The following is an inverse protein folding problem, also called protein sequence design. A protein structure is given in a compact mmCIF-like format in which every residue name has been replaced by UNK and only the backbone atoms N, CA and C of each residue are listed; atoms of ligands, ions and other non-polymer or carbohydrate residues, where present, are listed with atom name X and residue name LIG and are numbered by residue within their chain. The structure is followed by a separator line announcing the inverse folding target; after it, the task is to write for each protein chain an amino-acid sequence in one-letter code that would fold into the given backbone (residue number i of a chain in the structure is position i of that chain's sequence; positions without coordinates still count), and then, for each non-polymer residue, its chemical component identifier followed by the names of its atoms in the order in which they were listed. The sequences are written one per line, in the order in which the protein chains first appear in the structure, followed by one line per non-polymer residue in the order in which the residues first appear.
data_IF_365603641526
#
_entry.id   IF_365603641526
#
_cell.length_a   1.000
_cell.length_b   1.000
_cell.length_c   1.000
_cell.angle_alpha   90.00
_cell.angle_beta   90.00
_cell.angle_gamma   90.00
#
_symmetry.space_group_name_H-M   'P 1'
#
loop_
_entity.id
_entity.type
_entity.pdbx_description
1 polymer ?
#
# COMPACT_ATOMS: atom_id res chain seq x y z
N UNK A 1 -17.77 2.28 -3.43
CA UNK A 1 -19.14 2.40 -4.50
C UNK A 1 -19.85 1.73 -5.68
N UNK A 2 -21.23 1.60 -5.80
CA UNK A 2 -21.45 0.68 -6.29
C UNK A 2 -22.44 1.30 -7.42
N UNK A 3 -23.21 0.55 -8.33
CA UNK A 3 -23.57 0.86 -9.86
C UNK A 3 -24.46 -0.12 -10.42
N UNK A 4 -25.43 0.30 -11.27
CA UNK A 4 -26.15 -0.82 -12.10
C UNK A 4 -25.44 -1.81 -12.58
N UNK A 5 -26.23 -3.10 -12.43
CA UNK A 5 -25.42 -4.17 -13.27
C UNK A 5 -25.54 -4.06 -14.94
N UNK A 6 -26.18 -2.98 -15.19
CA UNK A 6 -26.17 -2.56 -16.68
C UNK A 6 -26.22 -1.46 -17.04
N UNK A 7 -25.50 -1.03 -18.79
CA UNK A 7 -25.84 0.38 -18.98
C UNK A 7 -27.32 1.05 -19.15
N UNK A 8 -27.42 2.26 -19.02
CA UNK A 8 -28.41 2.53 -19.15
C UNK A 8 -29.31 2.66 -20.67
N UNK A 9 -30.34 2.50 -20.78
CA UNK A 9 -30.76 2.30 -22.73
C UNK A 9 -30.51 0.96 -23.01
N UNK A 10 -29.98 -0.05 -22.58
CA UNK A 10 -29.39 -1.30 -23.07
C UNK A 10 -29.88 -2.45 -22.59
N UNK A 11 -31.32 -2.08 -21.50
CA UNK A 11 -31.78 -2.62 -21.20
C UNK A 11 -33.64 -2.45 -21.16
N UNK A 12 -34.48 -3.40 -20.46
CA UNK A 12 -35.70 -3.18 -19.59
C UNK A 12 -35.79 -4.15 -18.81
N UNK A 13 -36.48 -3.81 -17.55
CA UNK A 13 -37.06 -4.36 -16.33
C UNK A 13 -38.28 -5.53 -17.02
N UNK A 14 -37.97 -6.26 -17.11
CA UNK A 14 -38.94 -7.65 -17.50
C UNK A 14 -39.83 -8.67 -16.17
N UNK A 15 -39.08 -8.18 -15.00
CA UNK A 15 -39.90 -9.00 -14.32
C UNK A 15 -39.25 -8.45 -13.07
N UNK A 16 -40.41 -8.03 -12.37
CA UNK A 16 -39.71 -7.89 -10.56
C UNK A 16 -39.71 -8.47 -9.72
N UNK A 17 -39.11 -8.27 -8.31
CA UNK A 17 -38.96 -9.24 -7.15
C UNK A 17 -39.99 -9.40 -6.23
N UNK A 18 -40.64 -10.88 -6.21
CA UNK A 18 -41.55 -11.10 -5.15
C UNK A 18 -42.64 -12.32 -6.30
N UNK A 19 -43.84 -12.50 -5.39
CA UNK A 19 -44.52 -13.56 -5.61
C UNK A 19 -45.04 -13.47 -7.70
N UNK A 20 -45.03 -14.73 -8.12
CA UNK A 20 -45.13 -14.49 -9.72
C UNK A 20 -45.81 -15.94 -10.21
N UNK A 21 -46.86 -16.14 -10.70
CA UNK A 21 -47.56 -17.10 -11.00
C UNK A 21 -47.07 -18.77 -10.00
N UNK A 22 -47.14 -18.06 -8.84
CA UNK A 22 -47.15 -19.26 -7.91
C UNK A 22 -46.45 -19.66 -7.66
N UNK A 23 -45.03 -19.27 -7.77
CA UNK A 23 -43.94 -19.04 -7.54
C UNK A 23 -43.30 -17.99 -6.96
N UNK A 24 -41.94 -17.59 -5.91
CA UNK A 24 -41.63 -16.62 -5.39
C UNK A 24 -40.05 -16.19 -6.55
N UNK A 25 -39.82 -14.67 -7.13
CA UNK A 25 -38.67 -14.16 -7.81
C UNK A 25 -38.05 -13.77 -7.15
N UNK A 26 -37.02 -14.14 -6.82
CA UNK A 26 -35.83 -13.90 -5.83
C UNK A 26 -35.07 -12.92 -6.52
N UNK A 27 -35.37 -12.50 -7.88
CA UNK A 27 -34.24 -11.86 -8.53
C UNK A 27 -35.46 -10.31 -9.18
N UNK A 28 -34.59 -9.55 -9.84
CA UNK A 28 -34.69 -8.37 -10.86
C UNK A 28 -34.50 -9.04 -12.05
N UNK A 29 -35.35 -9.05 -13.62
CA UNK A 29 -34.57 -9.76 -14.99
C UNK A 29 -34.51 -8.32 -15.73
N UNK A 30 -33.43 -8.42 -16.56
CA UNK A 30 -32.94 -7.23 -17.00
C UNK A 30 -33.03 -7.75 -18.60
N UNK A 31 -33.95 -7.57 -19.11
CA UNK A 31 -33.96 -8.40 -20.64
C UNK A 31 -33.26 -7.27 -21.67
N UNK A 32 -32.36 -7.88 -22.18
CA UNK A 32 -31.84 -7.66 -23.29
C UNK A 32 -31.05 -8.41 -24.21
N UNK A 33 -30.69 -7.77 -25.33
CA UNK A 33 -29.92 -8.87 -26.42
C UNK A 33 -28.88 -10.23 -25.92
N UNK A 34 -29.36 -10.84 -26.41
CA UNK A 34 -27.58 -11.99 -26.30
C UNK A 34 -26.15 -11.00 -26.32
N UNK A 35 -25.28 -10.99 -25.32
CA UNK A 35 -23.81 -10.36 -25.70
C UNK A 35 -24.03 -9.18 -25.17
N UNK A 36 -25.17 -8.49 -24.61
CA UNK A 36 -25.12 -7.17 -23.66
C UNK A 36 -24.02 -7.48 -22.65
N UNK A 37 -23.80 -6.16 -22.68
CA UNK A 37 -22.65 -6.24 -21.34
C UNK A 37 -22.79 -6.29 -20.07
N UNK A 38 -22.68 -6.84 -18.74
CA UNK A 38 -23.37 -7.28 -17.64
C UNK A 38 -21.75 -6.42 -16.58
N UNK A 39 -22.04 -5.66 -15.60
CA UNK A 39 -21.37 -5.11 -14.71
C UNK A 39 -21.13 -5.72 -13.65
N UNK A 40 -20.07 -5.62 -12.71
CA UNK A 40 -19.93 -5.95 -11.22
C UNK A 40 -20.63 -4.67 -10.46
N UNK A 41 -21.92 -4.68 -9.93
CA UNK A 41 -22.40 -3.92 -9.41
C UNK A 41 -21.59 -3.20 -7.94
N UNK A 42 -20.72 -3.48 -7.39
CA UNK A 42 -19.71 -3.61 -6.28
C UNK A 42 -18.22 -3.84 -6.37
N UNK A 43 -17.71 -3.73 -5.96
CA UNK A 43 -16.42 -3.98 -5.30
C UNK A 43 -16.43 -5.44 -5.42
N UNK A 44 -16.00 -6.53 -5.33
CA UNK A 44 -15.81 -8.08 -4.73
C UNK A 44 -15.18 -8.93 -4.96
N UNK A 45 -15.30 -10.22 -4.62
CA UNK A 45 -14.21 -11.63 -5.20
C UNK A 45 -15.30 -12.36 -5.60
N UNK A 46 -14.81 -13.07 -6.72
CA UNK A 46 -15.86 -14.22 -7.74
C UNK A 46 -15.47 -15.00 -7.13
N UNK A 47 -16.99 -15.69 -6.70
CA UNK A 47 -17.23 -17.02 -5.87
C UNK A 47 -17.49 -17.85 -6.65
N UNK A 48 -18.11 -17.88 -7.98
CA UNK A 48 -18.17 -19.08 -9.30
C UNK A 48 -19.01 -17.66 -10.36
N UNK A 49 -17.69 -18.71 -11.35
CA UNK A 49 -17.70 -17.37 -12.69
C UNK A 49 -17.72 -18.56 -14.29
N UNK A 50 -16.89 -18.91 -14.76
CA UNK A 50 -16.27 -19.27 -15.86
C UNK A 50 -15.88 -20.67 -15.81
N UNK A 51 -15.23 -20.98 -14.69
CA UNK A 51 -15.03 -22.29 -14.04
C UNK A 51 -16.68 -23.10 -13.37
N UNK A 52 -17.43 -22.69 -13.09
CA UNK A 52 -18.87 -23.16 -13.18
C UNK A 52 -19.98 -23.15 -14.20
N UNK A 53 -20.58 -24.48 -14.78
CA UNK A 53 -21.39 -24.57 -15.61
C UNK A 53 -22.24 -24.93 -15.03
N UNK A 54 -23.72 -25.41 -15.63
CA UNK A 54 -24.94 -26.37 -15.41
C UNK A 54 -25.75 -25.88 -14.42
N UNK A 55 -25.72 -24.68 -13.50
CA UNK A 55 -26.23 -24.34 -12.17
C UNK A 55 -27.49 -24.18 -12.20
N UNK A 56 -28.12 -25.45 -11.17
CA UNK A 56 -29.94 -25.56 -11.45
C UNK A 56 -30.38 -24.21 -11.59
N UNK A 57 -31.23 -24.16 -12.67
CA UNK A 57 -32.59 -23.06 -12.92
C UNK A 57 -31.57 -21.95 -13.52
N UNK A 58 -30.12 -21.13 -13.26
CA UNK A 58 -29.88 -20.43 -13.82
C UNK A 58 -28.44 -20.75 -15.60
N UNK A 59 -28.80 -22.10 -15.66
CA UNK A 59 -27.17 -22.34 -16.90
C UNK A 59 -26.28 -21.96 -16.07
N UNK A 60 -25.51 -20.85 -16.87
CA UNK A 60 -24.46 -19.93 -16.22
C UNK A 60 -25.26 -18.65 -15.35
N UNK A 61 -23.90 -18.74 -14.46
CA UNK A 61 -24.46 -17.36 -13.62
C UNK A 61 -22.91 -17.05 -13.31
N UNK A 62 -22.63 -15.62 -12.75
CA UNK A 62 -21.84 -15.20 -11.70
C UNK A 62 -22.06 -15.11 -10.69
N UNK A 63 -21.50 -15.58 -9.47
CA UNK A 63 -21.56 -15.09 -8.16
C UNK A 63 -20.48 -14.37 -7.15
N UNK A 64 -20.98 -12.85 -7.37
CA UNK A 64 -19.86 -12.23 -6.68
C UNK A 64 -19.85 -12.06 -4.84
N UNK A 65 -19.21 -12.17 -4.14
CA UNK A 65 -18.93 -12.03 -2.60
C UNK A 65 -18.40 -10.58 -2.57
N UNK A 66 -19.46 -9.30 -2.15
CA UNK A 66 -19.33 -7.89 -1.80
C UNK A 66 -19.71 -7.76 -0.31
N UNK A 67 -19.45 -8.82 0.55
CA UNK A 67 -19.47 -8.88 1.53
C UNK A 67 -18.85 -7.23 2.41
N UNK A 68 -17.55 -7.41 2.13
CA UNK A 68 -16.62 -6.38 2.80
C UNK A 68 -16.93 -4.97 1.82
N UNK A 69 -17.49 -4.73 1.02
CA UNK A 69 -17.72 -3.32 0.36
C UNK A 69 -18.48 -3.11 0.36
N UNK A 70 -19.98 -3.99 0.64
CA UNK A 70 -21.20 -3.68 0.83
C UNK A 70 -22.21 -3.99 1.59
N UNK A 71 -21.65 -5.55 1.93
CA UNK A 71 -22.11 -6.55 3.18
C UNK A 71 -23.31 -7.25 2.53
N UNK A 72 -23.45 -7.45 0.79
CA UNK A 72 -24.00 -8.13 0.29
C UNK A 72 -23.46 -9.25 -0.77
N UNK A 73 -24.13 -10.32 -1.00
CA UNK A 73 -23.37 -11.10 -2.55
C UNK A 73 -24.58 -10.59 -3.24
N UNK A 74 -24.11 -11.18 -5.12
CA UNK A 74 -24.27 -10.69 -5.81
C UNK A 74 -24.93 -11.91 -6.82
N UNK A 75 -25.45 -12.36 -7.34
CA UNK A 75 -25.91 -13.36 -8.07
C UNK A 75 -26.70 -12.86 -9.70
N UNK A 76 -25.98 -13.13 -10.89
CA UNK A 76 -25.93 -12.78 -12.17
C UNK A 76 -26.29 -13.69 -12.93
N UNK A 77 -27.56 -14.15 -13.80
CA UNK A 77 -28.33 -15.75 -13.90
C UNK A 77 -28.14 -15.41 -15.36
N UNK A 78 -28.35 -16.98 -15.98
CA UNK A 78 -28.45 -17.07 -17.48
C UNK A 78 -27.96 -16.15 -18.52
N UNK A 79 -26.75 -15.97 -17.82
CA UNK A 79 -25.16 -15.44 -19.11
C UNK A 79 -24.98 -16.41 -19.56
N UNK A 80 -24.20 -15.91 -20.95
CA UNK A 80 -23.42 -16.42 -21.73
C UNK A 80 -22.41 -17.21 -21.64
N UNK A 81 -22.58 -18.19 -21.20
CA UNK A 81 -20.68 -19.11 -20.34
C UNK A 81 -19.46 -18.56 -21.29
N UNK A 82 -19.80 -18.61 -22.46
CA UNK A 82 -18.81 -18.14 -23.24
C UNK A 82 -18.10 -17.17 -23.43
N UNK A 83 -19.31 -15.92 -22.60
CA UNK A 83 -19.03 -14.54 -23.01
C UNK A 83 -18.89 -14.27 -20.75
N UNK A 84 -18.93 -15.00 -20.07
CA UNK A 84 -18.04 -14.98 -18.73
C UNK A 84 -16.72 -14.16 -18.70
N UNK A 85 -16.60 -13.20 -18.31
CA UNK A 85 -14.82 -12.83 -18.50
C UNK A 85 -14.28 -13.09 -16.75
N UNK A 86 -15.20 -13.84 -16.18
CA UNK A 86 -14.56 -13.60 -14.75
C UNK A 86 -14.26 -15.44 -14.09
N UNK A 87 -13.69 -15.89 -13.05
CA UNK A 87 -13.49 -16.79 -12.74
C UNK A 87 -13.28 -16.89 -11.08
N UNK A 88 -13.44 -17.93 -10.36
CA UNK A 88 -13.57 -18.34 -9.17
C UNK A 88 -12.30 -17.54 -8.59
N UNK A 89 -12.11 -16.58 -7.79
CA UNK A 89 -11.09 -15.57 -6.76
C UNK A 89 -10.75 -14.43 -7.57
N UNK A 90 -11.38 -14.38 -8.89
CA UNK A 90 -10.70 -12.43 -9.13
C UNK A 90 -11.49 -11.61 -8.40
N UNK A 91 -10.97 -10.25 -8.22
CA UNK A 91 -11.34 -9.43 -8.02
C UNK A 91 -11.70 -8.58 -9.08
N UNK A 92 -12.82 -7.74 -8.61
CA UNK A 92 -13.86 -7.14 -9.59
C UNK A 92 -13.94 -5.92 -8.93
N UNK A 93 -14.23 -4.69 -9.40
CA UNK A 93 -14.78 -3.44 -9.36
C UNK A 93 -15.89 -2.86 -9.78
N UNK A 94 -16.48 -2.51 -8.97
CA UNK A 94 -17.90 -1.61 -9.52
C UNK A 94 -17.76 -0.80 -10.75
N UNK A 95 -18.68 -1.29 -11.50
CA UNK A 95 -18.34 -0.98 -13.05
C UNK A 95 -17.30 -1.60 -13.93
N UNK A 96 -16.88 -2.87 -13.55
CA UNK A 96 -15.96 -3.53 -14.25
C UNK A 96 -16.91 -4.77 -15.38
N UNK A 97 -16.50 -4.72 -16.46
CA UNK A 97 -17.39 -5.74 -17.43
C UNK A 97 -16.75 -7.58 -17.03
N UNK A 98 -17.82 -7.72 -16.34
CA UNK A 98 -17.89 -9.16 -15.93
C UNK A 98 -18.22 -10.35 -16.96
N UNK A 99 -19.55 -10.04 -17.38
CA UNK A 99 -19.83 -11.21 -18.40
C UNK A 99 -20.63 -10.56 -19.48
N UNK A 100 -21.87 -11.35 -20.93
CA UNK A 100 -22.63 -10.17 -21.09
C UNK A 100 -24.08 -11.23 -21.09
N UNK A 101 -25.20 -10.71 -21.02
CA UNK A 101 -26.21 -11.25 -21.41
C UNK A 101 -26.95 -12.56 -22.10
N UNK A 102 -27.20 -13.51 -21.91
CA UNK A 102 -27.30 -14.94 -22.29
C UNK A 102 -28.75 -15.17 -22.23
N UNK A 103 -29.56 -16.70 -22.46
CA UNK A 103 -30.14 -16.77 -22.28
C UNK A 103 -30.35 -18.65 -22.14
N UNK A 104 -29.14 -18.68 -20.81
CA UNK A 104 -28.96 -20.49 -20.37
C UNK A 104 -29.90 -20.20 -19.03
N UNK A 105 -30.30 -21.92 -19.01
CA UNK A 105 -30.91 -22.50 -18.37
C UNK A 105 -32.41 -22.48 -18.35
N UNK A 106 -33.12 -22.19 -17.04
CA UNK A 106 -34.55 -22.13 -16.91
C UNK A 106 -35.05 -20.59 -17.79
N UNK A 107 -35.21 -20.26 -18.93
CA UNK A 107 -35.39 -19.00 -18.71
C UNK A 107 -36.14 -19.06 -20.46
N UNK A 108 -37.20 -17.54 -20.08
CA UNK A 108 -38.07 -17.72 -21.35
C UNK A 108 -37.68 -16.66 -22.29
N UNK A 109 -36.87 -16.30 -22.45
CA UNK A 109 -36.19 -15.04 -23.24
C UNK A 109 -34.78 -14.01 -23.00
N UNK A 110 -34.15 -13.89 -23.68
CA UNK A 110 -32.37 -13.18 -23.66
C UNK A 110 -32.67 -12.31 -22.34
N UNK A 111 -32.08 -12.32 -21.03
CA UNK A 111 -31.91 -11.41 -19.92
C UNK A 111 -30.87 -11.54 -18.92
N UNK A 112 -30.93 -10.70 -18.24
CA UNK A 112 -29.73 -11.06 -16.71
C UNK A 112 -31.01 -11.21 -15.71
N UNK A 113 -31.32 -12.32 -14.84
CA UNK A 113 -31.30 -12.22 -13.81
C UNK A 113 -30.97 -12.01 -12.73
N UNK A 114 -30.92 -10.92 -11.51
CA UNK A 114 -29.88 -10.42 -10.53
C UNK A 114 -30.57 -10.61 -9.26
N UNK A 115 -30.11 -11.10 -8.08
CA UNK A 115 -30.55 -11.40 -7.06
C UNK A 115 -29.39 -10.81 -6.40
N UNK A 116 -29.87 -10.15 -5.08
CA UNK A 116 -29.06 -9.32 -3.99
C UNK A 116 -29.63 -10.23 -2.66
N UNK A 117 -28.13 -10.62 -1.84
CA UNK A 117 -28.40 -11.50 -0.52
C UNK A 117 -27.67 -10.60 0.36
N UNK A 118 -28.49 -10.84 1.56
CA UNK A 118 -27.70 -10.10 2.97
C UNK A 118 -26.80 -10.70 2.88
N UNK A 119 -26.48 -10.31 4.41
CA UNK A 119 -25.21 -10.87 5.07
C UNK A 119 -25.91 -11.86 5.89
N UNK A 120 -24.94 -13.21 5.58
CA UNK A 120 -23.56 -13.61 5.52
C UNK A 120 -23.42 -13.70 4.20
N UNK A 121 -24.07 -13.61 3.42
CA UNK A 121 -24.14 -13.69 1.63
C UNK A 121 -25.29 -15.33 1.23
N UNK A 122 -25.16 -15.50 -0.22
CA UNK A 122 -26.23 -16.12 -0.42
C UNK A 122 -26.07 -17.68 -0.03
N UNK A 123 -25.25 -18.10 1.16
CA UNK A 123 -25.12 -19.43 2.02
C UNK A 123 -25.74 -18.60 3.30
N UNK A 124 -26.88 -18.51 3.61
CA UNK A 124 -27.18 -18.28 5.25
C UNK A 124 -27.72 -17.52 4.98
N UNK A 125 -27.89 -16.59 4.15
CA UNK A 125 -28.23 -15.18 4.37
C UNK A 125 -30.17 -15.33 3.71
N UNK A 126 -30.44 -13.93 3.26
CA UNK A 126 -31.40 -14.06 2.96
C UNK A 126 -31.77 -13.00 1.74
N UNK A 127 -32.59 -13.30 0.57
CA UNK A 127 -32.94 -12.37 -0.78
C UNK A 127 -33.55 -11.38 -0.05
N UNK A 128 -32.74 -10.44 -0.99
CA UNK A 128 -33.42 -8.78 -1.23
C UNK A 128 -33.65 -8.26 -1.93
N UNK A 129 -34.97 -7.38 -2.21
CA UNK A 129 -35.47 -6.81 -3.33
C UNK A 129 -34.45 -5.84 -4.05
N UNK A 130 -34.03 -6.68 -5.55
CA UNK A 130 -32.94 -5.31 -5.92
C UNK A 130 -33.18 -4.55 -6.27
N UNK A 131 -34.15 -4.18 -6.81
CA UNK A 131 -34.71 -2.55 -7.37
C UNK A 131 -34.74 -1.96 -5.93
N UNK A 132 -34.91 -2.22 -5.42
CA UNK A 132 -34.42 -1.20 -3.52
C UNK A 132 -33.15 -1.06 -3.46
N UNK A 133 -32.38 -1.97 -3.55
CA UNK A 133 -30.93 -1.93 -3.42
C UNK A 133 -30.11 -1.12 -4.47
N UNK A 134 -30.68 -1.58 -5.92
CA UNK A 134 -30.64 -0.60 -7.43
C UNK A 134 -30.84 0.75 -7.13
N UNK A 135 -31.71 1.19 -6.20
CA UNK A 135 -32.45 2.82 -6.51
C UNK A 135 -31.16 3.85 -6.22
N UNK A 136 -31.25 4.75 -7.00
CA UNK A 136 -30.47 5.93 -7.00
C UNK A 136 -28.90 5.27 -7.16
N UNK A 137 -28.65 4.39 -7.98
CA UNK A 137 -27.42 4.01 -8.38
C UNK A 137 -26.87 4.33 -9.38
N UNK A 138 -25.56 4.63 -9.71
CA UNK A 138 -25.41 5.36 -11.56
C UNK A 138 -25.30 3.82 -11.85
N UNK A 139 -25.75 4.47 -13.63
CA UNK A 139 -25.14 3.12 -14.52
C UNK A 139 -23.49 3.10 -14.55
N UNK A 140 -23.29 1.79 -15.30
CA UNK A 140 -21.87 1.63 -15.19
C UNK A 140 -21.43 2.67 -17.14
N UNK A 141 -20.78 3.11 -17.19
CA UNK A 141 -20.08 3.76 -18.41
C UNK A 141 -21.08 5.46 -18.31
N UNK A 142 -21.80 5.59 -17.59
CA UNK A 142 -22.71 7.05 -17.21
C UNK A 142 -21.41 8.31 -16.72
N UNK A 143 -20.19 7.61 -16.05
CA UNK A 143 -19.52 8.19 -15.59
C UNK A 143 -18.73 8.83 -16.11
N UNK A 144 -18.54 10.68 -16.66
CA UNK A 144 -17.68 11.30 -17.22
C UNK A 144 -15.98 10.55 -17.26
N UNK A 145 -15.48 10.85 -18.07
CA UNK A 145 -13.87 10.36 -18.05
C UNK A 145 -13.40 10.73 -16.87
N UNK A 146 -12.97 9.61 -15.75
CA UNK A 146 -12.68 9.70 -14.68
C UNK A 146 -11.85 11.11 -14.46
N UNK A 147 -12.11 11.59 -13.39
CA UNK A 147 -11.08 12.98 -13.15
C UNK A 147 -9.98 12.16 -12.63
N UNK A 148 -9.26 12.92 -13.28
CA UNK A 148 -7.41 12.75 -12.74
C UNK A 148 -7.61 12.09 -11.42
N UNK A 149 -7.18 11.12 -10.76
CA UNK A 149 -7.16 10.91 -9.40
C UNK A 149 -7.06 11.65 -8.35
N UNK A 150 -7.82 11.88 -7.57
CA UNK A 150 -8.00 13.11 -6.90
C UNK A 150 -7.25 12.08 -5.81
N UNK A 151 -6.08 13.07 -4.71
CA UNK A 151 -5.72 12.35 -3.77
C UNK A 151 -6.79 11.54 -2.82
N UNK A 152 -6.50 10.61 -2.69
CA UNK A 152 -7.26 9.27 -2.10
C UNK A 152 -7.75 10.01 -0.31
N UNK A 153 -8.71 10.33 0.15
CA UNK A 153 -8.86 10.48 1.10
C UNK A 153 -9.71 9.11 1.96
N UNK A 154 -8.95 8.11 2.75
CA UNK A 154 -9.09 7.44 3.55
C UNK A 154 -9.34 6.05 3.16
N UNK A 155 -9.27 5.40 2.42
CA UNK A 155 -9.90 3.70 2.18
C UNK A 155 -8.21 3.32 2.73
N UNK A 156 -9.44 2.10 3.27
CA UNK A 156 -7.84 0.78 3.95
C UNK A 156 -7.10 0.79 2.89
N UNK A 157 -6.09 0.75 2.52
CA UNK A 157 -5.53 0.71 1.47
C UNK A 157 -5.03 -0.09 1.59
N UNK A 158 -5.04 -1.38 0.38
CA UNK A 158 -5.05 -2.22 0.19
C UNK A 158 -3.57 -3.01 0.43
N UNK A 159 -2.63 -3.98 0.71
CA UNK A 159 -1.47 -4.69 0.26
C UNK A 159 -0.87 -4.66 -1.21
N UNK A 160 -0.06 -3.94 -1.88
CA UNK A 160 0.35 -4.04 -3.01
C UNK A 160 1.84 -4.67 -2.92
N UNK A 161 1.98 -5.63 -4.29
CA UNK A 161 3.48 -6.50 -4.41
C UNK A 161 4.08 -5.78 -5.04
N UNK A 162 5.50 -6.53 -4.63
CA UNK A 162 6.07 -6.41 -5.31
C UNK A 162 7.54 -7.31 -5.74
N UNK A 163 8.83 -7.45 -6.54
CA UNK A 163 9.60 -8.14 -6.48
C UNK A 163 10.97 -7.49 -6.25
N UNK A 164 11.83 -8.09 -5.62
CA UNK A 164 13.25 -7.62 -5.24
C UNK A 164 14.37 -8.36 -6.17
N UNK A 165 15.33 -7.68 -6.84
CA UNK A 165 15.63 -8.46 -8.13
C UNK A 165 17.32 -8.08 -8.67
N UNK A 166 17.68 -9.17 -8.99
CA UNK A 166 19.45 -9.20 -8.96
C UNK A 166 20.12 -9.59 -10.18
N UNK A 167 21.33 -9.99 -10.41
CA UNK A 167 21.75 -11.03 -11.89
C UNK A 167 21.27 -12.09 -12.11
N UNK A 168 20.61 -12.77 -10.84
CA UNK A 168 20.16 -14.21 -10.41
C UNK A 168 18.47 -13.78 -11.71
N UNK A 169 18.11 -12.79 -11.93
CA UNK A 169 16.84 -12.52 -12.27
C UNK A 169 17.39 -11.85 -13.59
N UNK A 170 18.08 -11.86 -14.72
CA UNK A 170 18.37 -11.58 -15.63
C UNK A 170 17.90 -12.37 -16.87
N UNK A 171 17.43 -11.07 -17.38
CA UNK A 171 16.44 -10.98 -18.72
C UNK A 171 14.84 -11.59 -18.22
N UNK A 172 14.83 -11.19 -16.41
CA UNK A 172 13.29 -11.10 -16.29
C UNK A 172 12.61 -9.87 -16.80
N UNK A 173 11.25 -9.57 -17.28
CA UNK A 173 10.53 -8.77 -17.75
C UNK A 173 9.89 -8.06 -16.58
N UNK A 174 10.43 -7.07 -16.52
CA UNK A 174 9.42 -6.06 -15.08
C UNK A 174 8.36 -5.32 -15.48
N UNK A 175 8.74 -5.09 -17.12
CA UNK A 175 7.10 -4.81 -17.66
C UNK A 175 5.92 -5.49 -17.62
N UNK A 176 6.19 -6.84 -17.76
CA UNK A 176 5.43 -8.01 -17.43
C UNK A 176 4.94 -8.25 -16.62
N UNK A 177 5.99 -8.24 -15.31
CA UNK A 177 5.60 -8.35 -13.60
C UNK A 177 4.77 -7.50 -13.84
N UNK A 178 5.00 -5.32 -13.94
CA UNK A 178 3.82 -5.04 -13.82
C UNK A 178 2.12 -5.02 -14.61
N UNK A 179 1.88 -5.83 -15.74
CA UNK A 179 1.03 -6.37 -16.16
C UNK A 179 0.27 -7.49 -15.28
N UNK A 180 1.03 -8.12 -14.48
CA UNK A 180 0.80 -9.65 -13.74
C UNK A 180 0.35 -8.79 -12.41
N UNK A 181 0.69 -7.27 -12.19
CA UNK A 181 -0.16 -6.67 -11.32
C UNK A 181 0.82 -6.60 -9.95
N UNK A 182 2.33 -6.80 -10.26
CA UNK A 182 3.41 -5.68 -9.57
C UNK A 182 3.66 -4.63 -9.26
N UNK A 183 3.42 -4.08 -8.29
CA UNK A 183 3.35 -2.45 -7.81
C UNK A 183 5.13 -1.88 -8.28
N UNK A 184 5.75 -2.26 -7.45
CA UNK A 184 7.55 -2.15 -7.22
C UNK A 184 8.32 -3.21 -7.04
N UNK A 185 9.58 -2.56 -7.49
CA UNK A 185 10.73 -3.42 -7.87
C UNK A 185 11.85 -2.72 -6.99
N UNK A 186 12.28 -3.45 -6.07
CA UNK A 186 13.95 -3.37 -5.07
C UNK A 186 14.95 -3.66 -6.07
N UNK A 187 15.89 -3.09 -6.23
CA UNK A 187 17.13 -3.76 -7.40
C UNK A 187 18.37 -3.84 -6.53
N UNK A 188 18.95 -4.83 -7.15
CA UNK A 188 20.29 -5.03 -6.39
C UNK A 188 21.11 -3.77 -6.78
N UNK A 189 22.00 -3.14 -6.14
CA UNK A 189 23.39 -2.35 -6.49
C UNK A 189 24.89 -3.64 -7.13
N UNK A 190 24.83 -4.08 -5.73
CA UNK A 190 26.30 -4.70 -5.26
C UNK A 190 25.90 -5.61 -4.17
N UNK A 191 26.75 -6.62 -3.87
CA UNK A 191 27.31 -7.44 -3.05
C UNK A 191 28.27 -7.29 -2.61
N UNK A 192 28.94 -6.42 -2.03
CA UNK A 192 30.07 -5.89 -1.07
C UNK A 192 30.27 -5.00 -2.43
N UNK A 193 31.70 -5.43 -3.05
CA UNK A 193 31.97 -4.99 -3.78
C UNK A 193 31.62 -5.27 -5.72
N UNK A 194 30.62 -6.51 -5.46
CA UNK A 194 30.68 -7.16 -6.55
C UNK A 194 29.44 -6.40 -7.45
N UNK A 195 29.59 -5.85 -8.21
CA UNK A 195 28.83 -4.70 -9.18
C UNK A 195 27.69 -5.50 -9.88
N UNK A 196 26.31 -5.33 -9.55
CA UNK A 196 25.21 -6.03 -10.39
C UNK A 196 25.33 -5.67 -11.92
N UNK A 197 25.61 -6.36 -12.93
CA UNK A 197 25.08 -6.39 -14.16
C UNK A 197 23.56 -6.39 -14.51
N UNK A 198 22.75 -6.35 -13.80
CA UNK A 198 21.61 -6.10 -14.87
C UNK A 198 20.81 -5.10 -13.96
N UNK A 199 21.16 -4.04 -13.19
CA UNK A 199 20.88 -2.98 -12.23
C UNK A 199 20.49 -1.99 -13.13
N UNK A 200 20.55 -1.36 -14.24
CA UNK A 200 20.67 -0.55 -15.47
C UNK A 200 19.76 -0.85 -16.19
N UNK A 201 19.65 -2.45 -16.46
CA UNK A 201 18.53 -2.62 -17.74
C UNK A 201 17.60 -3.25 -16.65
N UNK A 202 17.31 -4.01 -15.53
CA UNK A 202 16.09 -3.95 -14.34
C UNK A 202 15.29 -2.39 -14.11
N UNK A 203 16.59 -1.83 -14.11
CA UNK A 203 15.76 -0.25 -13.22
C UNK A 203 14.61 0.46 -14.71
N UNK A 204 15.52 0.54 -15.72
CA UNK A 204 15.26 1.08 -17.14
C UNK A 204 13.67 0.41 -17.12
N UNK A 205 13.63 -1.28 -17.05
CA UNK A 205 12.82 -1.88 -17.83
C UNK A 205 11.31 -1.88 -16.28
N UNK A 206 11.76 -1.42 -15.09
CA UNK A 206 11.02 -1.08 -14.04
C UNK A 206 9.80 -0.11 -14.19
N UNK A 207 10.84 1.41 -14.14
CA UNK A 207 10.29 2.44 -14.86
C UNK A 207 9.49 2.65 -15.54
N UNK A 208 10.01 2.39 -17.16
CA UNK A 208 9.63 2.06 -17.90
C UNK A 208 7.81 2.02 -17.84
N UNK A 209 7.88 0.96 -17.41
CA UNK A 209 6.62 0.06 -16.49
C UNK A 209 5.61 0.71 -15.70
N UNK A 210 6.36 1.91 -14.91
CA UNK A 210 5.90 2.61 -13.98
C UNK A 210 5.86 1.89 -12.50
N UNK A 211 6.50 1.24 -12.14
CA UNK A 211 6.77 0.58 -10.75
C UNK A 211 7.36 1.41 -10.09
N UNK A 212 7.26 1.74 -8.70
CA UNK A 212 8.20 2.35 -8.18
C UNK A 212 9.36 1.70 -7.55
N UNK A 213 10.38 2.19 -7.68
CA UNK A 213 11.81 1.42 -7.82
C UNK A 213 12.29 1.97 -6.39
N UNK A 214 13.45 1.26 -5.94
CA UNK A 214 14.38 1.39 -5.05
C UNK A 214 15.71 0.31 -5.13
N UNK A 215 17.12 0.61 -4.57
CA UNK A 215 17.98 0.16 -4.53
C UNK A 215 18.51 -1.01 -3.01
N UNK A 216 18.92 -2.07 -3.24
CA UNK A 216 19.33 -2.30 -1.93
C UNK A 216 20.97 -2.74 -2.50
N UNK A 217 21.87 -2.93 -1.68
CA UNK A 217 23.17 -3.19 -1.30
C UNK A 217 23.36 -4.27 -0.06
N UNK A 218 23.72 -5.46 -0.60
CA UNK A 218 24.31 -6.66 0.34
C UNK A 218 25.37 -6.55 0.89
N UNK A 219 25.36 -5.92 2.20
CA UNK A 219 26.78 -5.39 2.43
C UNK A 219 27.46 -6.14 3.66
N UNK A 220 28.53 -6.67 3.23
CA UNK A 220 29.50 -7.51 3.11
C UNK A 220 30.30 -7.13 4.61
N UNK A 221 30.89 -7.74 5.55
CA UNK A 221 32.17 -7.56 6.71
C UNK A 221 33.05 -7.30 6.31
N UNK A 222 33.50 -5.97 6.52
CA UNK A 222 35.00 -5.82 6.56
C UNK A 222 36.17 -6.94 6.66
N UNK A 223 35.89 -7.60 7.23
CA UNK A 223 36.59 -9.01 7.20
C UNK A 223 36.95 -9.80 6.01
N UNK A 224 35.50 -9.49 5.30
CA UNK A 224 35.62 -10.69 4.42
C UNK A 224 36.18 -9.37 2.91
N UNK A 225 36.87 -8.64 2.91
CA UNK A 225 38.23 -8.12 2.05
C UNK A 225 38.15 -7.10 1.89
N UNK A 226 36.78 -6.27 2.10
CA UNK A 226 36.82 -4.83 1.28
C UNK A 226 35.87 -3.81 2.42
N UNK A 227 36.73 -2.79 2.50
CA UNK A 227 36.05 -1.23 3.38
C UNK A 227 34.79 -1.29 2.95
N UNK A 228 33.66 -0.96 4.13
CA UNK A 228 32.40 -0.13 4.13
C UNK A 228 32.33 1.09 2.88
N UNK A 229 33.35 1.90 2.94
CA UNK A 229 33.32 2.93 2.11
C UNK A 229 33.69 2.29 0.32
N UNK A 230 34.53 1.48 0.39
CA UNK A 230 34.94 0.79 -1.34
C UNK A 230 33.19 0.24 -1.43
N UNK A 231 32.75 -0.51 -0.87
CA UNK A 231 31.32 -0.85 -0.66
C UNK A 231 30.42 -0.60 -1.68
N UNK A 232 29.98 1.04 -1.03
CA UNK A 232 29.10 1.87 -0.78
C UNK A 232 29.98 2.83 -2.15
N UNK A 233 30.94 3.11 -1.69
CA UNK A 233 31.79 3.59 -3.56
C UNK A 233 30.92 2.87 -4.64
N UNK A 234 31.19 1.31 -4.59
CA UNK A 234 31.03 0.75 -5.89
C UNK A 234 29.43 0.67 -6.07
N UNK A 235 28.71 0.66 -5.49
CA UNK A 235 27.01 0.92 -5.01
C UNK A 235 26.35 2.12 -5.88
N UNK A 236 27.52 3.33 -5.41
CA UNK A 236 26.76 4.34 -6.20
C UNK A 236 27.53 4.57 -7.30
N UNK A 237 28.15 4.20 -7.49
CA UNK A 237 28.68 4.14 -9.05
C UNK A 237 27.65 3.30 -9.93
N UNK A 238 27.36 2.18 -9.47
CA UNK A 238 26.86 1.12 -10.15
C UNK A 238 25.19 2.24 -10.28
N UNK A 239 24.63 2.51 -9.51
CA UNK A 239 23.27 3.40 -9.52
C UNK A 239 23.66 4.99 -10.66
N UNK A 240 24.88 5.57 -11.04
CA UNK A 240 25.25 6.43 -12.12
C UNK A 240 24.57 7.73 -11.48
N UNK A 241 24.25 8.56 -12.85
CA UNK A 241 23.78 9.81 -12.22
C UNK A 241 22.23 10.11 -11.50
N UNK A 242 21.71 8.54 -12.37
CA UNK A 242 19.90 8.72 -11.47
C UNK A 242 20.05 7.67 -10.04
N UNK A 243 20.61 8.14 -8.98
CA UNK A 243 20.77 7.26 -7.89
C UNK A 243 19.12 7.14 -6.87
N UNK A 244 19.21 6.08 -6.66
CA UNK A 244 17.45 5.77 -6.41
C UNK A 244 17.84 5.88 -4.70
N UNK A 245 17.03 5.58 -3.67
CA UNK A 245 16.64 5.22 -2.36
C UNK A 245 17.25 4.09 -2.52
N UNK A 246 17.99 3.53 -1.37
CA UNK A 246 18.67 2.63 -0.91
C UNK A 246 18.24 1.87 0.18
N UNK A 247 18.03 0.63 0.16
CA UNK A 247 17.98 -0.39 1.33
C UNK A 247 19.59 -1.29 1.58
N UNK A 248 19.47 -0.96 3.08
CA UNK A 248 21.05 -2.03 3.41
C UNK A 248 20.34 -3.40 3.97
N UNK A 249 21.14 -4.23 2.79
CA UNK A 249 20.83 -5.68 3.37
C UNK A 249 22.03 -6.36 3.90
N UNK A 250 21.63 -6.66 5.31
CA UNK A 250 22.12 -6.65 6.40
C UNK A 250 22.30 -8.60 6.84
N UNK A 251 22.72 -9.39 6.58
CA UNK A 251 22.66 -10.70 6.52
C UNK A 251 23.89 -11.15 5.95
N UNK A 252 24.76 -10.73 5.89
CA UNK A 252 26.56 -11.62 5.19
C UNK A 252 26.66 -12.63 6.39
N UNK A 253 27.08 -13.94 5.72
CA UNK A 253 27.60 -14.79 6.59
C UNK A 253 28.25 -14.91 7.38
N UNK A 254 29.43 -13.68 7.21
CA UNK A 254 30.31 -13.18 8.73
C UNK A 254 30.16 -12.57 9.40
N UNK A 255 28.73 -12.57 9.71
CA UNK A 255 28.07 -11.38 10.21
C UNK A 255 28.30 -9.96 10.55
N UNK A 256 27.86 -9.19 11.20
CA UNK A 256 28.42 -7.73 11.05
C UNK A 256 28.75 -7.04 12.48
N UNK A 257 29.41 -6.38 13.01
CA UNK A 257 28.92 -5.49 13.82
C UNK A 257 28.14 -4.01 13.36
N UNK A 258 27.30 -3.62 14.40
CA UNK A 258 26.73 -2.33 14.26
C UNK A 258 27.21 -1.19 13.65
N UNK A 259 28.78 -0.78 14.04
CA UNK A 259 29.07 0.26 13.63
C UNK A 259 29.65 -0.08 11.80
N UNK A 260 29.57 -1.30 10.98
CA UNK A 260 29.43 -1.40 10.03
C UNK A 260 28.10 -0.83 9.15
N UNK A 261 27.28 -1.10 9.81
CA UNK A 261 26.00 -0.25 9.42
C UNK A 261 25.27 0.86 9.31
N UNK A 262 26.41 1.17 10.45
CA UNK A 262 26.02 3.11 10.68
C UNK A 262 27.36 3.53 10.06
N UNK A 263 28.21 3.49 9.69
CA UNK A 263 28.90 3.77 9.12
C UNK A 263 28.61 3.60 7.19
N UNK A 264 27.99 2.29 6.85
CA UNK A 264 27.51 1.84 5.46
C UNK A 264 26.26 2.87 5.44
N UNK A 265 25.36 3.76 6.14
CA UNK A 265 24.39 4.58 6.21
C UNK A 265 25.10 5.85 5.97
N UNK A 266 26.28 6.02 6.79
CA UNK A 266 26.47 7.86 6.81
C UNK A 266 27.41 7.79 5.13
N UNK A 267 27.88 6.68 4.82
CA UNK A 267 28.72 7.10 3.70
C UNK A 267 27.69 7.10 2.50
N UNK A 268 26.64 5.97 2.11
CA UNK A 268 25.38 6.62 1.19
C UNK A 268 24.96 8.47 1.82
N UNK A 269 24.47 8.54 2.61
CA UNK A 269 24.28 9.63 3.14
C UNK A 269 25.13 10.81 2.49
N UNK A 270 26.54 11.01 2.80
CA UNK A 270 27.34 11.54 2.32
C UNK A 270 27.72 11.80 0.88
N UNK A 271 27.06 10.59 0.12
CA UNK A 271 27.25 10.50 -1.17
C UNK A 271 26.22 11.48 -1.93
N UNK A 272 24.56 11.95 -1.14
CA UNK A 272 23.72 12.29 -1.40
C UNK A 272 23.03 10.88 -1.78
N UNK A 273 22.71 9.80 -1.08
CA UNK A 273 21.77 8.82 -1.76
C UNK A 273 21.08 8.67 -0.54
N UNK A 274 19.63 8.73 -0.62
CA UNK A 274 18.56 8.36 0.72
C UNK A 274 19.02 6.89 1.28
N UNK A 275 19.16 6.46 2.17
CA UNK A 275 19.17 5.44 3.09
C UNK A 275 17.59 5.26 3.38
N UNK A 276 16.76 4.14 2.85
CA UNK A 276 15.59 3.99 3.40
C UNK A 276 15.66 3.06 4.50
N UNK A 277 16.53 2.05 4.98
CA UNK A 277 16.41 1.76 6.04
C UNK A 277 17.13 0.44 5.92
N UNK A 278 17.01 -0.70 6.15
CA UNK A 278 17.66 -2.07 6.77
C UNK A 278 16.61 -3.31 5.74
N UNK A 279 17.50 -4.13 5.55
CA UNK A 279 16.57 -5.77 5.45
C UNK A 279 17.29 -6.55 5.93
N UNK A 280 16.37 -7.22 6.33
CA UNK A 280 17.10 -8.59 7.20
C UNK A 280 15.75 -9.62 7.44
N UNK A 281 16.50 -10.52 8.14
CA UNK A 281 15.39 -11.86 8.21
C UNK A 281 15.77 -11.89 10.09
N UNK A 282 14.99 -12.53 10.35
CA UNK A 282 14.76 -12.61 12.55
C UNK A 282 15.78 -13.20 12.84
N UNK A 283 16.24 -14.41 12.74
CA UNK A 283 17.15 -14.46 13.51
C UNK A 283 19.04 -14.20 13.21
N UNK A 284 19.23 -13.15 12.16
CA UNK A 284 19.89 -12.67 11.78
C UNK A 284 20.13 -11.77 13.04
N UNK A 285 18.88 -10.24 12.56
CA UNK A 285 19.12 -9.16 13.35
C UNK A 285 19.33 -9.41 14.45
N UNK A 286 18.57 -10.46 15.60
CA UNK A 286 18.65 -10.63 16.64
C UNK A 286 19.86 -11.43 17.18
N UNK A 287 20.38 -12.21 16.60
CA UNK A 287 21.32 -12.78 17.07
C UNK A 287 23.30 -12.98 16.29
N UNK A 288 23.25 -11.98 14.87
CA UNK A 288 24.21 -11.87 14.41
C UNK A 288 25.13 -11.16 14.36
N UNK A 289 24.34 -9.57 14.75
CA UNK A 289 24.68 -8.43 14.78
C UNK A 289 25.51 -8.52 16.15
N UNK A 290 26.84 -7.59 16.34
CA UNK A 290 27.18 -7.30 17.65
C UNK A 290 27.48 -5.98 17.63
N UNK A 291 27.50 -5.33 19.16
CA UNK A 291 27.70 -7.08 20.25
C UNK A 291 26.71 -6.86 20.57
N UNK A 292 25.30 -6.33 20.23
CA UNK A 292 23.74 -6.93 20.60
C UNK A 292 23.49 -6.54 19.13
N UNK A 293 21.77 -6.95 19.37
CA UNK A 293 20.49 -6.70 18.42
C UNK A 293 20.80 -4.97 18.81
N UNK A 294 20.75 -3.97 17.88
CA UNK A 294 20.70 -2.78 17.38
C UNK A 294 18.99 -1.92 17.53
N UNK A 295 19.03 -1.27 17.66
CA UNK A 295 17.28 -0.45 17.25
C UNK A 295 17.30 -0.03 15.96
N UNK A 296 16.60 -0.66 15.26
CA UNK A 296 16.34 -0.29 13.80
C UNK A 296 15.80 0.96 13.52
N UNK A 297 15.13 2.11 14.67
CA UNK A 297 14.67 2.87 14.02
C UNK A 297 16.52 4.03 13.77
N UNK A 298 17.13 3.90 14.48
CA UNK A 298 18.42 4.31 13.94
C UNK A 298 19.33 4.64 12.20
N UNK A 299 18.53 3.35 11.86
CA UNK A 299 18.88 3.26 9.97
C UNK A 299 17.53 3.86 9.42
N UNK A 300 16.75 3.89 9.79
CA UNK A 300 15.59 4.28 9.26
C UNK A 300 14.36 3.02 9.30
N UNK A 301 12.97 3.05 7.99
CA UNK A 301 12.91 2.19 8.08
C UNK A 301 12.90 0.33 8.27
N UNK A 302 12.27 -0.64 8.51
CA UNK A 302 12.93 -2.50 8.49
C UNK A 302 11.64 -3.07 7.38
N UNK A 303 12.45 -3.70 6.51
CA UNK A 303 12.27 -4.94 5.55
C UNK A 303 12.81 -6.19 5.96
N UNK A 304 11.40 -6.70 6.80
CA UNK A 304 11.78 -7.91 7.06
C UNK A 304 11.14 -9.16 5.80
N UNK A 305 12.37 -10.23 5.81
CA UNK A 305 12.56 -11.67 5.57
C UNK A 305 11.74 -12.60 6.39
N UNK A 306 10.96 -13.30 6.66
CA UNK A 306 10.12 -14.40 6.84
C UNK A 306 9.10 -15.05 6.02
N UNK A 307 9.97 -16.16 5.66
CA UNK A 307 9.10 -16.99 4.00
C UNK A 307 8.12 -18.18 4.82
N UNK A 308 7.59 -18.23 5.92
CA UNK A 308 7.17 -19.58 6.64
C UNK A 308 7.00 -20.48 5.39
N UNK A 309 6.43 -21.27 5.15
CA UNK A 309 6.47 -22.67 4.16
C UNK A 309 7.12 -22.61 2.50
N UNK A 310 7.30 -20.93 2.81
CA UNK A 310 7.62 -20.63 1.65
C UNK A 310 7.32 -21.49 0.19
N UNK A 311 5.79 -21.17 0.20
CA UNK A 311 5.40 -21.86 -1.07
C UNK A 311 5.57 -21.78 -2.54
N UNK A 312 5.69 -22.10 -3.74
CA UNK A 312 5.32 -21.46 -5.12
C UNK A 312 4.17 -21.33 -5.57
N UNK A 313 4.08 -19.81 -6.08
CA UNK A 313 2.63 -19.37 -6.53
C UNK A 313 2.71 -18.03 -7.16
N UNK A 314 1.53 -17.32 -7.48
CA UNK A 314 1.43 -15.98 -7.70
C UNK A 314 2.10 -15.03 -6.28
N UNK A 315 2.60 -14.13 -6.17
CA UNK A 315 2.48 -13.36 -5.10
C UNK A 315 1.02 -13.12 -4.27
N UNK A 316 -0.14 -12.71 -5.15
CA UNK A 316 -1.44 -13.03 -4.23
C UNK A 316 -1.55 -14.19 -3.66
N UNK A 317 -1.45 -15.18 -4.52
CA UNK A 317 -1.85 -16.78 -3.93
C UNK A 317 -0.73 -17.26 -2.95
N UNK A 318 0.22 -16.90 -2.78
CA UNK A 318 1.10 -17.36 -0.97
C UNK A 318 1.29 -16.10 -0.36
N UNK A 319 0.53 -15.25 -0.75
CA UNK A 319 1.25 -14.11 0.50
C UNK A 319 0.10 -14.87 1.93
N UNK A 320 0.60 -14.17 2.90
CA UNK A 320 0.06 -14.72 3.99
C UNK A 320 -1.05 -14.25 4.99
N UNK A 321 -1.57 -13.07 4.02
CA UNK A 321 -2.10 -12.37 4.46
C UNK A 321 -1.93 -10.81 5.50
N UNK A 322 -2.59 -9.69 5.71
CA UNK A 322 -2.52 -8.62 6.36
C UNK A 322 -2.60 -8.53 7.68
N UNK A 323 -3.46 -9.70 8.27
CA UNK A 323 -3.41 -9.79 9.57
C UNK A 323 -2.12 -10.91 10.34
N UNK A 324 -1.50 -11.29 9.27
CA UNK A 324 -0.64 -11.88 9.73
C UNK A 324 0.93 -11.52 10.79
N UNK A 325 1.19 -12.96 11.85
CA UNK A 325 1.62 -11.77 13.24
C UNK A 325 3.03 -11.20 12.80
N UNK A 326 3.66 -11.68 11.23
CA UNK A 326 4.73 -10.55 11.14
C UNK A 326 4.89 -9.09 10.52
N UNK A 327 3.77 -9.24 10.44
CA UNK A 327 3.27 -7.60 10.64
C UNK A 327 3.54 -6.85 11.87
N UNK A 328 3.58 -7.61 13.03
CA UNK A 328 3.55 -7.26 14.17
C UNK A 328 4.23 -7.75 14.57
N UNK A 329 5.32 -7.99 14.20
CA UNK A 329 7.20 -8.78 15.30
C UNK A 329 7.76 -7.89 15.05
N UNK A 330 8.31 -7.33 16.11
CA UNK A 330 9.18 -6.22 16.48
C UNK A 330 10.96 -6.99 15.92
N UNK A 331 11.56 -6.05 15.17
CA UNK A 331 13.07 -6.53 15.17
C UNK A 331 13.86 -4.97 15.28
N UNK A 332 14.46 -4.91 16.71
CA UNK A 332 15.37 -3.56 16.92
C UNK A 332 14.33 -2.67 17.21
N UNK A 333 13.41 -3.55 18.04
CA UNK A 333 11.78 -2.06 18.89
C UNK A 333 11.12 -1.57 17.61
N UNK A 334 11.24 -1.93 15.81
CA UNK A 334 10.80 -1.86 14.55
C UNK A 334 9.74 -2.94 14.28
N UNK A 335 8.85 -2.17 14.29
CA UNK A 335 7.55 -3.03 13.33
C UNK A 335 8.05 -3.23 11.75
N UNK A 336 7.95 -4.30 11.06
CA UNK A 336 8.78 -3.90 9.38
C UNK A 336 7.13 -2.84 8.82
N UNK A 337 7.98 -2.08 7.90
CA UNK A 337 6.95 -1.52 7.31
C UNK A 337 7.10 -2.12 5.31
N UNK A 338 7.78 -3.19 5.32
CA UNK A 338 7.64 -4.09 4.05
C UNK A 338 7.76 -5.50 4.56
N UNK A 339 7.73 -6.69 3.70
CA UNK A 339 7.72 -7.70 4.42
C UNK A 339 8.19 -8.91 2.94
N UNK A 340 9.14 -9.55 2.94
CA UNK A 340 9.54 -10.14 2.53
C UNK A 340 9.25 -11.58 2.14
N UNK A 341 8.14 -12.27 2.05
CA UNK A 341 7.34 -13.09 2.65
C UNK A 341 7.35 -14.59 1.77
N UNK A 342 8.49 -14.75 0.80
CA UNK A 342 8.56 -15.48 -0.48
C UNK A 342 9.74 -15.45 -1.16
N UNK A 343 10.39 -16.59 -1.62
CA UNK A 343 11.24 -16.58 -2.86
C UNK A 343 11.12 -17.69 -4.08
N UNK A 344 10.19 -18.11 -3.48
CA UNK A 344 9.49 -18.66 -4.80
C UNK A 344 7.96 -18.18 -5.66
N UNK A 345 7.95 -17.22 -5.62
CA UNK A 345 6.87 -16.28 -6.60
C UNK A 345 6.91 -16.62 -7.71
N UNK A 346 6.21 -16.75 -8.56
CA UNK A 346 6.12 -16.89 -9.81
C UNK A 346 5.44 -15.31 -10.22
N UNK A 347 6.76 -14.82 -10.98
CA UNK A 347 6.18 -13.36 -11.86
C UNK A 347 7.05 -13.43 -12.86
N UNK A 348 6.35 -13.05 -14.08
CA UNK A 348 7.03 -13.23 -15.60
C UNK A 348 7.24 -14.09 -16.13
N UNK A 349 6.61 -14.96 -15.39
CA UNK A 349 6.97 -17.09 -16.09
C UNK A 349 8.67 -17.11 -15.52
N UNK A 350 9.02 -16.56 -14.33
CA UNK A 350 10.53 -16.99 -13.00
C UNK A 350 10.12 -16.87 -11.92
N UNK A 351 10.63 -17.79 -11.19
CA UNK A 351 10.78 -17.67 -9.65
C UNK A 351 11.66 -16.38 -9.10
N UNK A 352 11.19 -15.72 -8.42
CA UNK A 352 11.81 -14.69 -7.67
C UNK A 352 11.23 -14.19 -6.37
N UNK A 353 11.96 -13.50 -5.41
CA UNK A 353 11.85 -13.13 -4.43
C UNK A 353 10.68 -12.21 -4.65
N UNK A 354 9.03 -12.42 -3.50
CA UNK A 354 7.90 -11.53 -3.79
C UNK A 354 8.10 -10.58 -2.11
N UNK A 355 7.87 -9.49 -2.39
CA UNK A 355 7.67 -8.77 -0.95
C UNK A 355 5.67 -8.48 -1.22
N UNK A 356 5.63 -7.34 -0.39
CA UNK A 356 4.29 -7.09 0.45
C UNK A 356 4.52 -5.49 1.09
N UNK A 357 3.50 -4.70 0.85
CA UNK A 357 3.63 -3.44 1.54
C UNK A 357 2.15 -3.06 1.63
N UNK A 358 1.88 -2.92 2.88
CA UNK A 358 0.43 -2.75 3.26
C UNK A 358 0.36 -0.79 3.02
N UNK A 359 -0.09 -0.25 1.69
CA UNK A 359 -0.41 0.75 1.37
C UNK A 359 -0.42 0.69 0.05
N UNK A 360 -0.62 2.30 -0.40
CA UNK A 360 -1.36 3.03 -1.72
C UNK A 360 0.48 3.01 -2.55
N UNK A 361 0.60 2.56 -3.62
CA UNK A 361 1.77 2.72 -4.39
C UNK A 361 2.71 4.46 -4.31
N UNK A 362 1.48 5.08 -3.88
CA UNK A 362 1.70 6.60 -3.91
C UNK A 362 2.27 6.84 -2.09
N UNK A 363 1.77 5.91 -1.18
CA UNK A 363 2.28 5.83 0.51
C UNK A 363 3.57 5.32 0.03
N UNK A 364 3.65 3.74 -0.73
CA UNK A 364 5.17 3.36 -1.11
C UNK A 364 6.24 4.31 -1.63
N UNK A 365 5.48 5.44 -2.42
CA UNK A 365 6.75 6.44 -3.20
C UNK A 365 7.09 7.45 -1.93
N UNK A 366 6.26 7.75 -1.31
CA UNK A 366 6.83 8.72 -0.26
C UNK A 366 7.60 7.93 0.68
N UNK A 367 7.27 6.57 1.35
CA UNK A 367 8.64 5.84 2.23
C UNK A 367 9.67 5.41 1.09
N UNK A 368 9.97 5.48 -0.06
CA UNK A 368 11.15 5.21 -0.82
C UNK A 368 11.76 6.60 -0.61
N UNK A 369 11.23 7.87 -1.90
CA UNK A 369 12.08 8.55 -1.63
C UNK A 369 11.88 10.18 -0.74
N UNK A 370 11.37 9.80 0.07
CA UNK A 370 10.80 10.54 1.04
C UNK A 370 9.46 11.66 0.62
N UNK A 371 9.04 12.35 1.79
CA UNK A 371 7.94 13.23 1.10
C UNK A 371 6.61 13.56 2.35
N UNK A 372 6.34 14.86 1.90
CA UNK A 372 5.38 15.18 3.48
C UNK A 372 4.43 14.31 3.33
N UNK A 373 3.48 14.20 4.84
CA UNK A 373 2.38 12.83 4.32
C UNK A 373 1.29 13.51 4.00
N UNK A 374 0.68 13.17 2.89
CA UNK A 374 -0.85 13.43 2.87
C UNK A 374 -1.69 13.61 3.86
N UNK A 375 -1.95 15.39 3.20
CA UNK A 375 -3.03 15.80 4.38
C UNK A 375 -4.39 14.89 4.34
N UNK A 376 -4.59 14.32 5.46
CA UNK A 376 -6.09 14.17 5.65
C UNK A 376 -7.05 14.51 5.34
N UNK A 377 -8.39 14.24 4.90
CA UNK A 377 -9.13 15.23 4.93
C UNK A 377 -10.16 16.17 6.14
N UNK A 378 -9.52 17.36 5.95
CA UNK A 378 -10.23 18.31 7.86
C UNK A 378 -11.80 18.18 7.69
N UNK A 379 -12.16 17.77 8.71
CA UNK A 379 -13.68 18.03 8.91
C UNK A 379 -13.23 19.56 10.01
N UNK A 380 -14.30 20.06 9.14
CA UNK A 380 -14.75 21.62 9.11
C UNK A 380 -14.14 22.47 10.71
N UNK A 381 -12.86 22.24 11.26
CA UNK A 381 -12.87 23.29 12.50
C UNK A 381 -11.28 23.61 12.11
N UNK A 382 -11.80 25.20 12.24
CA UNK A 382 -10.50 25.86 12.34
C UNK A 382 -9.21 25.52 12.43
N UNK A 383 -8.44 25.12 11.30
CA UNK A 383 -7.00 25.16 11.02
C UNK A 383 -6.13 25.44 12.32
N UNK A 384 -5.48 24.57 12.79
CA UNK A 384 -4.13 25.00 13.81
C UNK A 384 -3.04 24.66 12.95
N UNK A 385 -2.16 25.43 12.82
CA UNK A 385 -1.33 25.05 11.86
C UNK A 385 0.01 23.73 11.85
N UNK A 386 0.56 22.80 11.28
CA UNK A 386 1.09 21.87 11.68
C UNK A 386 2.39 22.00 12.73
N UNK A 387 2.98 23.44 12.43
CA UNK A 387 4.05 24.03 13.23
C UNK A 387 3.93 24.36 14.54
N UNK A 388 2.40 24.99 14.94
CA UNK A 388 1.39 24.98 15.92
C UNK A 388 1.34 23.76 16.58
N UNK A 389 0.86 22.74 16.54
CA UNK A 389 0.97 20.95 17.06
C UNK A 389 2.25 20.48 17.24
N UNK A 390 3.29 21.00 16.53
CA UNK A 390 4.83 20.59 16.69
C UNK A 390 5.35 21.23 18.05
N UNK A 391 5.19 22.97 17.79
CA UNK A 391 5.49 23.34 18.78
C UNK A 391 4.51 23.08 19.82
N UNK A 392 3.68 22.66 20.63
CA UNK A 392 3.06 22.48 21.38
C UNK A 392 3.22 21.36 21.82
N UNK A 393 3.38 19.76 20.34
CA UNK A 393 4.31 18.67 21.39
C UNK A 393 5.70 19.30 21.94
N UNK A 394 6.64 20.12 21.40
CA UNK A 394 7.75 20.41 22.26
C UNK A 394 7.49 21.06 23.40
N UNK A 395 6.51 21.85 23.42
CA UNK A 395 6.29 22.59 24.79
C UNK A 395 5.55 21.48 25.84
N UNK A 396 4.81 20.99 25.97
CA UNK A 396 4.53 19.72 26.25
C UNK A 396 5.54 18.80 26.59
N UNK A 397 6.66 18.19 25.67
CA UNK A 397 7.52 17.28 25.93
C UNK A 397 8.86 17.83 26.81
N UNK A 398 9.16 19.09 26.79
CA UNK A 398 10.50 19.82 26.96
C UNK A 398 10.21 20.61 28.25
N UNK A 399 8.76 21.29 28.90
CA UNK A 399 9.00 22.24 29.58
C UNK A 399 7.86 21.59 30.70
N UNK A 400 7.21 20.36 30.23
CA UNK A 400 5.96 19.93 31.62
C UNK A 400 4.77 20.94 31.56
N UNK A 401 4.35 21.21 30.22
CA UNK A 401 3.67 22.60 30.49
C UNK A 401 1.88 22.51 29.76
N UNK A 402 0.96 22.44 30.60
CA UNK A 402 -0.47 22.22 30.48
C UNK A 402 -0.72 23.83 29.80
N UNK A 403 -1.39 23.23 28.09
CA UNK A 403 -2.05 24.20 27.76
C UNK A 403 -3.33 24.76 28.37
N UNK A 404 -3.73 26.35 28.64
CA UNK A 404 -4.66 26.59 28.85
C UNK A 404 -5.34 27.23 27.47
N UNK A 405 -6.80 27.40 27.19
CA UNK A 405 -7.50 28.03 26.59
C UNK A 405 -6.81 29.58 25.82
N UNK A 406 -6.15 30.35 26.77
CA UNK A 406 -6.14 31.57 26.73
C UNK A 406 -4.11 31.89 26.95
N UNK A 407 -4.09 30.73 26.73
CA UNK A 407 -2.41 31.33 26.99
C UNK A 407 -1.64 30.05 26.88
N UNK A 408 0.05 30.16 27.01
CA UNK A 408 1.01 29.60 27.47
C UNK A 408 0.81 29.95 29.03
N UNK A 409 0.92 28.91 29.71
CA UNK A 409 0.57 28.54 31.31
C UNK A 409 2.49 28.32 31.42
N UNK A 410 2.67 29.33 32.62
CA UNK A 410 4.69 29.44 32.36
C UNK A 410 4.55 28.67 33.52
N UNK A 411 5.55 27.28 33.44
CA UNK A 411 6.42 26.95 34.86
C UNK A 411 6.70 27.81 35.84
N UNK A 412 6.82 27.84 36.97
CA UNK A 412 7.22 28.61 38.14
C UNK A 412 8.21 28.88 37.96
N UNK A 413 8.54 30.62 37.39
CA UNK A 413 9.81 31.05 37.10
C UNK A 413 10.10 31.30 35.69
N UNK A 414 9.29 30.42 34.38
CA UNK A 414 9.86 30.50 33.25
C UNK A 414 8.95 31.50 32.03
N UNK A 415 9.36 32.09 31.70
CA UNK A 415 8.74 33.11 30.11
C UNK A 415 9.28 32.44 29.13
N UNK A 416 9.05 32.00 28.01
CA UNK A 416 9.16 31.58 26.68
C UNK A 416 9.59 33.20 26.33
N UNK A 417 9.33 34.13 26.05
CA UNK A 417 9.80 35.49 25.17
C UNK A 417 10.82 35.88 26.31
N UNK A 418 11.03 35.85 27.67
CA UNK A 418 12.06 36.18 28.57
C UNK A 418 13.72 35.05 28.15
N UNK A 419 13.21 33.50 27.67
CA UNK A 419 13.93 32.55 27.45
C UNK A 419 15.02 33.21 25.99
N UNK A 420 13.95 33.66 25.18
CA UNK A 420 14.26 34.90 23.62
C UNK A 420 15.30 35.42 24.15
N UNK A 421 14.97 36.18 24.90
CA UNK A 421 15.90 37.64 25.24
C UNK A 421 17.25 37.64 25.87
N UNK A 422 16.86 36.26 26.74
CA UNK A 422 18.11 35.96 27.55
C UNK A 422 19.06 35.10 26.43
N UNK A 423 18.68 34.25 25.72
CA UNK A 423 19.21 33.66 24.14
C UNK A 423 19.65 34.64 23.07
N UNK A 424 19.46 35.34 22.79
CA UNK A 424 19.84 36.66 22.04
C UNK A 424 20.78 37.75 22.90
N UNK A 425 20.63 38.02 24.27
CA UNK A 425 21.52 38.38 24.87
C UNK A 425 23.40 37.62 25.33
N UNK A 426 23.00 36.18 25.37
CA UNK A 426 24.04 35.45 25.24
C UNK A 426 24.65 35.02 24.12
N UNK A 427 24.28 35.02 22.73
CA UNK A 427 24.48 34.83 21.81
C UNK A 427 25.37 36.23 21.41
N UNK A 428 24.63 37.53 21.44
CA UNK A 428 26.10 38.28 21.68
C UNK A 428 26.90 38.95 22.14
N UNK A 429 27.28 38.33 23.45
CA UNK A 429 28.29 38.43 24.39
C UNK A 429 29.04 37.22 23.71
N UNK A 430 29.01 35.77 24.06
CA UNK A 430 29.66 34.65 23.88
C UNK A 430 29.22 34.12 22.92
N UNK A 431 28.17 34.06 22.13
CA UNK A 431 28.48 33.41 20.58
C UNK A 431 28.29 31.70 20.91
N UNK A 432 27.54 31.45 21.83
CA UNK A 432 27.32 30.02 22.29
C UNK A 432 25.50 30.38 23.42
N UNK A 433 24.43 29.61 22.59
CA UNK A 433 23.26 29.23 23.27
C UNK A 433 22.73 27.69 23.69
N UNK A 434 22.23 26.85 24.38
CA UNK A 434 21.99 25.37 24.23
C UNK A 434 21.40 25.51 23.47
N UNK A 435 20.66 23.88 23.07
CA UNK A 435 20.18 23.87 21.78
C UNK A 435 18.48 24.09 22.03
N UNK A 436 17.99 24.14 23.45
CA UNK A 436 16.95 24.61 23.54
C UNK A 436 16.38 26.40 23.63
N UNK A 437 17.85 26.98 23.76
CA UNK A 437 17.22 28.54 23.81
C UNK A 437 17.74 28.67 21.99
N UNK A 438 18.36 27.61 21.27
CA UNK A 438 18.55 28.05 19.92
C UNK A 438 17.17 27.59 19.22
N UNK A 439 16.21 26.73 19.96
CA UNK A 439 14.93 26.01 19.36
C UNK A 439 14.38 26.95 19.58
N UNK A 440 13.92 27.98 20.93
CA UNK A 440 13.20 29.31 20.82
C UNK A 440 13.61 30.81 19.99
N UNK A 441 14.91 30.55 19.61
CA UNK A 441 14.98 31.64 18.47
C UNK A 441 14.90 31.25 17.41
N UNK A 442 14.89 29.88 16.70
CA UNK A 442 14.49 29.60 15.39
C UNK A 442 13.14 29.56 15.16
N UNK A 443 12.44 30.17 16.61
CA UNK A 443 11.08 29.52 16.42
C UNK A 443 10.48 31.09 16.54
N UNK A 444 10.88 31.88 17.44
CA UNK A 444 10.88 33.54 17.82
C UNK A 444 9.25 33.84 17.39
N UNK A 445 9.34 33.89 16.14
CA UNK A 445 8.27 34.76 15.65
C UNK A 445 6.85 33.55 15.57
N UNK A 446 6.83 33.06 15.67
CA UNK A 446 5.95 31.53 15.89
C UNK A 446 5.38 31.36 17.17
N UNK A 447 6.60 31.92 18.29
CA UNK A 447 6.47 31.83 19.70
C UNK A 447 5.43 33.35 20.12
N UNK A 448 5.98 34.20 19.33
CA UNK A 448 5.69 35.34 19.71
C UNK A 448 4.09 35.56 19.30
N UNK A 449 3.52 35.17 17.94
CA UNK A 449 2.00 34.94 18.12
C UNK A 449 1.32 34.13 18.60
N UNK A 450 2.18 33.50 19.45
CA UNK A 450 1.88 32.47 20.35
C UNK A 450 1.19 32.79 21.52
N UNK A 451 1.80 33.37 22.25
CA UNK A 451 1.94 34.58 23.76
C UNK A 451 0.79 35.50 23.30
N UNK A 452 0.87 35.99 22.05
CA UNK A 452 0.55 37.77 22.10
C UNK A 452 -1.42 37.29 21.30
N UNK A 453 -1.69 35.82 21.58
CA UNK A 453 -3.36 35.63 21.28
C UNK A 453 -3.67 35.71 19.89
N UNK A 454 -2.43 36.29 18.57
CA UNK A 454 -3.45 36.03 17.46
C UNK A 454 -4.28 37.18 17.35
N UNK A 455 -3.65 38.14 17.19
CA UNK A 455 -4.02 39.66 16.54
C UNK A 455 -3.99 39.46 15.33
#
# INVERSE_FOLDING_TARGET
MAVQPMKQGTYRISSGYGQRWGSFHAGLDFAAPIGTPIYAVADGVVVEGKDRRNVSGFGSWIWLDCQRSVGKDFIYGHVKHSGILVKKGDRVRAGQQIGVVGNEGQSTGPHCHFEVWGSPGRLGGRHENPANWLKGKPHPGGVAPAPKPKPDGGRPVGTIFGVDVSVHQNGMSLKRAAAEGIAFAIIRTTDGTYRDSCYQSHLADAEGAGLVTAAYHYLRNPSEGTSVAAQVQASVEVMGAKKRPVWIDVETNAGLHVDHIRACKREFERRGVRVIGCYSYVPYWEGRIRPREPDSHEFGEFWVAAYGANRRGTPQSIYPGDSHRQWSYPLGNQKPVLWQYGSRGVVAGREVDVNAFKGSKEELRRLFYGGAPAKKPSDGGKRVSDNEKLMRAVFEQFAGYKYKKNGVSTWAGWDALSTIESAKRKLKTTGACTPVELLYLANEELIRRYVDGGK
#
